data_IF_537411143366
#
_entry.id   IF_537411143366
#
_cell.length_a   1.000
_cell.length_b   1.000
_cell.length_c   1.000
_cell.angle_alpha   90.00
_cell.angle_beta   90.00
_cell.angle_gamma   90.00
#
_symmetry.space_group_name_H-M   'P 1'
#
loop_
_entity.id
_entity.type
_entity.pdbx_description
1 polymer ?
#
# COMPACT_ATOMS: atom_id res chain seq x y z
N UNK A 1 -5.86 -8.92 -13.13
CA UNK A 1 -5.92 -7.36 -13.53
C UNK A 1 -4.84 -6.84 -13.78
N UNK A 2 -3.61 -7.47 -13.61
CA UNK A 2 -2.37 -7.23 -13.95
C UNK A 2 -2.01 -7.68 -15.22
N UNK A 3 -2.63 -8.39 -15.79
CA UNK A 3 -1.89 -9.38 -17.02
C UNK A 3 -2.00 -8.41 -18.29
N UNK A 4 -2.76 -7.45 -18.42
CA UNK A 4 -2.62 -6.70 -19.19
C UNK A 4 -1.85 -5.80 -18.96
N UNK A 5 -1.11 -4.83 -18.15
CA UNK A 5 0.22 -4.81 -17.71
C UNK A 5 1.28 -5.18 -17.93
N UNK A 6 1.20 -6.50 -17.62
CA UNK A 6 2.50 -7.58 -17.51
C UNK A 6 2.94 -7.29 -19.36
N UNK A 7 1.59 -7.24 -19.64
CA UNK A 7 2.17 -7.63 -21.40
C UNK A 7 2.23 -6.45 -22.22
N UNK A 8 2.08 -5.07 -21.98
CA UNK A 8 2.10 -4.07 -21.93
C UNK A 8 3.74 -4.12 -21.40
N UNK A 9 3.84 -3.89 -20.55
CA UNK A 9 5.46 -3.70 -20.20
C UNK A 9 6.85 -4.55 -21.13
N UNK A 10 6.21 -6.01 -21.47
CA UNK A 10 6.62 -6.89 -22.06
C UNK A 10 7.16 -6.23 -23.46
N UNK A 11 5.71 -5.23 -24.45
CA UNK A 11 6.08 -4.98 -25.14
C UNK A 11 6.77 -3.45 -25.32
N UNK A 12 6.24 -2.58 -24.56
CA UNK A 12 7.09 -1.55 -24.73
C UNK A 12 7.84 -0.93 -23.14
N UNK A 13 9.31 -1.74 -23.23
CA UNK A 13 10.46 -1.93 -22.46
C UNK A 13 11.09 -0.28 -21.94
N UNK A 14 10.42 0.74 -22.84
CA UNK A 14 11.12 2.16 -22.69
C UNK A 14 10.45 3.04 -21.85
N UNK A 15 9.33 2.06 -20.90
CA UNK A 15 8.73 2.70 -19.74
C UNK A 15 9.30 1.79 -18.24
N UNK A 16 9.66 2.41 -17.58
CA UNK A 16 10.39 2.28 -16.01
C UNK A 16 9.39 1.93 -15.18
N UNK A 17 8.44 2.65 -15.90
CA UNK A 17 6.87 2.89 -14.27
C UNK A 17 6.06 2.65 -14.95
N UNK A 18 4.78 2.06 -14.58
CA UNK A 18 3.26 1.88 -15.38
C UNK A 18 2.43 1.99 -13.82
N UNK A 19 1.55 2.60 -14.72
CA UNK A 19 0.39 3.41 -13.36
C UNK A 19 -0.79 2.54 -13.32
N UNK A 20 -1.85 1.77 -12.04
CA UNK A 20 -3.02 1.49 -12.01
C UNK A 20 -3.24 2.22 -11.56
N UNK A 21 -4.78 2.27 -12.20
CA UNK A 21 -5.66 3.47 -11.76
C UNK A 21 -6.96 2.76 -11.72
N UNK A 22 -8.00 2.55 -10.95
CA UNK A 22 -9.41 2.29 -11.00
C UNK A 22 -10.07 3.36 -12.26
N UNK A 23 -11.18 2.93 -12.81
CA UNK A 23 -11.69 4.06 -13.76
C UNK A 23 -12.73 4.85 -12.81
N UNK A 24 -13.10 4.40 -11.36
CA UNK A 24 -14.03 5.23 -11.06
C UNK A 24 -13.34 5.76 -9.48
N UNK A 25 -11.83 6.19 -10.11
CA UNK A 25 -10.87 7.05 -9.04
C UNK A 25 -11.36 8.70 -9.75
N UNK A 26 -11.21 9.45 -8.86
CA UNK A 26 -10.70 10.85 -9.01
C UNK A 26 -9.94 11.74 -8.85
N UNK A 27 -9.33 12.61 -9.26
CA UNK A 27 -8.17 13.33 -8.85
C UNK A 27 -8.96 14.62 -9.06
N UNK A 28 -8.72 15.25 -7.96
CA UNK A 28 -8.95 17.23 -7.50
C UNK A 28 -7.79 17.43 -7.55
N UNK A 29 -7.33 19.04 -8.28
CA UNK A 29 -5.92 19.17 -8.29
C UNK A 29 -5.41 19.01 -9.63
N UNK A 30 -4.15 19.33 -9.75
CA UNK A 30 -3.23 18.69 -10.67
C UNK A 30 -2.47 17.33 -10.76
N UNK A 31 -3.45 16.42 -11.49
CA UNK A 31 -2.80 15.72 -11.72
C UNK A 31 -1.13 14.79 -11.83
N UNK A 32 -0.40 15.73 -12.43
CA UNK A 32 0.84 15.54 -12.20
C UNK A 32 1.75 15.81 -11.21
N UNK A 33 1.40 17.35 -10.51
CA UNK A 33 1.88 17.63 -9.00
C UNK A 33 1.57 16.14 -7.85
N UNK A 34 0.30 15.85 -8.14
CA UNK A 34 -0.21 14.40 -6.93
C UNK A 34 0.54 13.83 -7.61
N UNK A 35 0.99 12.93 -8.64
CA UNK A 35 1.65 11.60 -9.23
C UNK A 35 3.40 11.73 -8.87
N UNK A 36 3.82 13.07 -8.96
CA UNK A 36 5.40 13.23 -9.18
C UNK A 36 5.42 13.26 -8.07
N UNK A 37 4.69 14.52 -6.93
CA UNK A 37 4.98 14.20 -5.29
C UNK A 37 4.98 12.64 -4.56
N UNK A 38 4.17 11.69 -5.15
CA UNK A 38 4.24 10.48 -4.75
C UNK A 38 5.92 9.98 -4.65
N UNK A 39 6.20 10.18 -6.07
CA UNK A 39 7.36 9.74 -6.25
C UNK A 39 8.34 10.33 -5.43
N UNK A 40 8.75 11.41 -5.24
CA UNK A 40 9.28 12.08 -4.43
C UNK A 40 9.50 11.62 -3.38
N UNK A 41 7.90 11.66 -2.63
CA UNK A 41 7.94 11.01 -0.97
C UNK A 41 8.71 9.63 -1.06
N UNK A 42 8.43 8.64 -2.03
CA UNK A 42 8.63 7.61 -2.09
C UNK A 42 10.19 7.37 -2.22
N UNK A 43 11.14 8.58 -2.99
CA UNK A 43 12.44 8.44 -3.18
C UNK A 43 12.64 8.74 -2.15
N UNK A 44 12.40 9.55 -1.11
CA UNK A 44 12.92 10.39 -0.06
C UNK A 44 12.60 9.15 1.38
N UNK A 45 12.47 8.02 0.95
CA UNK A 45 11.50 6.92 2.02
C UNK A 45 12.81 6.24 2.09
N UNK A 46 13.32 6.07 3.70
CA UNK A 46 14.60 4.98 3.77
C UNK A 46 13.86 3.32 3.67
N UNK A 47 14.25 2.20 3.32
CA UNK A 47 14.46 0.87 3.65
C UNK A 47 13.85 0.49 4.88
N UNK A 48 14.78 1.20 5.54
CA UNK A 48 14.98 0.78 7.20
C UNK A 48 13.19 0.75 7.77
N UNK A 49 12.44 -0.32 8.23
CA UNK A 49 11.18 -0.91 8.67
C UNK A 49 10.22 -0.31 7.52
N UNK A 50 10.75 -0.35 6.53
CA UNK A 50 9.57 0.49 5.67
C UNK A 50 8.27 -0.70 5.12
N UNK A 51 8.90 -1.91 5.77
CA UNK A 51 7.86 -2.35 6.09
C UNK A 51 6.39 -2.13 7.00
N UNK A 52 7.17 -2.14 8.24
CA UNK A 52 6.41 -1.74 9.38
C UNK A 52 5.38 -0.05 8.83
N UNK A 53 6.47 0.65 8.43
CA UNK A 53 5.41 2.16 7.84
C UNK A 53 4.63 1.47 6.99
N UNK A 54 4.58 0.77 6.18
CA UNK A 54 3.72 0.46 4.85
C UNK A 54 2.68 -0.12 5.63
N UNK A 55 2.53 -0.73 6.57
CA UNK A 55 1.49 -1.77 7.19
C UNK A 55 0.73 -0.85 7.89
N UNK A 56 0.50 0.44 8.17
CA UNK A 56 -0.10 1.32 8.40
C UNK A 56 -0.47 2.61 7.45
N UNK A 57 -1.53 3.27 8.55
CA UNK A 57 -2.23 4.77 7.96
C UNK A 57 -0.97 5.63 8.53
N UNK A 58 -0.47 6.56 7.79
CA UNK A 58 -0.15 8.05 8.20
C UNK A 58 -0.56 8.87 8.66
N UNK A 59 -0.86 9.44 9.89
CA UNK A 59 -1.69 10.44 10.46
C UNK A 59 -0.74 11.89 10.79
N UNK A 60 -1.25 12.00 10.16
CA UNK A 60 -0.09 13.76 9.94
C UNK A 60 -0.34 14.31 11.55
N UNK A 61 -1.74 14.73 12.34
CA UNK A 61 -1.79 15.45 13.73
C UNK A 61 -0.77 14.46 14.73
N UNK A 62 -0.93 13.12 14.65
CA UNK A 62 0.46 12.47 16.08
C UNK A 62 1.66 12.87 15.74
N UNK A 63 1.90 13.61 14.20
CA UNK A 63 3.86 13.42 14.55
C UNK A 63 4.11 15.05 13.60
N UNK A 64 2.97 16.03 14.29
CA UNK A 64 3.42 17.51 14.19
C UNK A 64 3.21 17.49 12.24
N UNK A 65 2.88 16.58 11.78
CA UNK A 65 2.24 16.91 10.05
C UNK A 65 3.96 16.49 10.09
N UNK A 66 4.56 16.30 10.28
CA UNK A 66 6.29 15.63 9.92
C UNK A 66 6.43 13.94 9.28
N UNK A 67 6.54 13.78 8.07
CA UNK A 67 6.82 12.01 7.87
C UNK A 67 8.44 11.64 8.85
N UNK A 68 8.99 12.70 8.82
CA UNK A 68 10.32 12.19 9.81
C UNK A 68 10.17 11.98 11.37
N UNK A 69 9.00 12.58 11.81
CA UNK A 69 8.60 11.81 13.42
C UNK A 69 7.77 10.72 13.46
N UNK A 70 7.44 10.38 11.94
CA UNK A 70 6.38 9.26 11.93
C UNK A 70 7.65 7.85 11.95
N UNK A 71 8.36 8.29 10.54
CA UNK A 71 9.76 7.27 10.79
C UNK A 71 10.42 7.05 11.85
N UNK A 72 10.92 8.49 12.80
CA UNK A 72 11.45 7.59 13.82
C UNK A 72 10.33 7.44 15.24
N UNK A 73 9.20 7.43 15.16
CA UNK A 73 8.33 7.11 16.00
C UNK A 73 8.02 5.21 15.80
N UNK A 74 7.97 5.15 14.25
CA UNK A 74 7.43 3.38 13.77
C UNK A 74 9.10 2.80 14.10
N UNK A 75 10.45 3.32 13.95
CA UNK A 75 11.64 2.77 14.09
C UNK A 75 11.58 2.67 15.60
N UNK A 76 11.18 3.65 16.59
CA UNK A 76 11.26 3.41 17.93
C UNK A 76 10.59 2.22 18.42
N UNK A 77 9.38 2.33 17.74
CA UNK A 77 8.26 0.97 17.81
C UNK A 77 8.74 -0.33 17.97
N UNK A 78 9.71 -0.58 16.56
CA UNK A 78 10.13 -1.52 15.98
C UNK A 78 11.29 -2.06 16.59
N UNK A 79 12.03 -1.33 17.00
CA UNK A 79 13.59 -1.72 17.14
C UNK A 79 13.96 -2.71 15.89
N UNK A 80 15.32 -3.08 16.20
CA UNK A 80 15.68 -4.51 15.69
C UNK A 80 15.04 -5.95 14.67
N UNK A 81 13.58 -5.51 15.68
CA UNK A 81 12.67 -6.80 14.87
C UNK A 81 12.03 -6.18 13.74
N UNK A 82 12.54 -5.20 13.02
CA UNK A 82 12.03 -4.80 11.68
C UNK A 82 11.99 -5.71 10.75
N UNK A 83 11.83 -6.29 9.78
CA UNK A 83 12.53 -6.84 8.23
C UNK A 83 13.04 -5.93 7.33
N UNK A 84 13.87 -6.40 7.03
CA UNK A 84 14.69 -5.44 6.38
C UNK A 84 15.25 -6.52 4.91
N UNK A 85 15.10 -5.64 3.74
CA UNK A 85 14.96 -6.46 2.45
C UNK A 85 14.07 -7.67 1.73
N UNK A 86 14.13 -8.45 1.31
CA UNK A 86 13.82 -9.60 1.30
C UNK A 86 13.06 -10.96 2.24
N UNK A 87 11.94 -11.33 2.17
CA UNK A 87 11.79 -12.51 3.07
C UNK A 87 11.86 -13.22 2.63
N UNK A 88 12.57 -14.69 3.46
CA UNK A 88 12.50 -15.89 3.29
C UNK A 88 11.54 -16.32 2.73
N UNK A 89 11.58 -16.94 1.77
CA UNK A 89 10.31 -18.40 1.38
C UNK A 89 11.18 -19.39 0.98
N UNK A 90 10.57 -21.09 1.15
CA UNK A 90 10.86 -22.22 0.19
C UNK A 90 10.82 -21.89 -0.96
N UNK A 91 12.28 -22.46 -1.91
CA UNK A 91 12.78 -22.59 -3.32
C UNK A 91 12.10 -21.18 -4.45
N UNK A 92 12.57 -20.19 -3.29
CA UNK A 92 12.93 -18.93 -3.85
C UNK A 92 14.11 -18.15 -3.94
N UNK A 93 14.13 -17.16 -5.30
CA UNK A 93 15.45 -16.95 -5.15
C UNK A 93 14.93 -14.91 -5.39
N UNK A 94 15.25 -14.10 -4.33
CA UNK A 94 14.81 -12.74 -4.24
C UNK A 94 15.87 -11.91 -5.42
N UNK A 95 15.45 -10.93 -6.23
CA UNK A 95 16.26 -10.50 -7.38
C UNK A 95 16.28 -8.56 -6.69
N UNK A 96 16.01 -8.40 -5.80
CA UNK A 96 16.36 -6.71 -4.96
C UNK A 96 17.74 -6.99 -4.04
N UNK A 97 18.01 -5.41 -3.82
CA UNK A 97 19.31 -5.84 -3.35
C UNK A 97 19.20 -6.55 -1.83
N UNK A 98 20.43 -6.79 -1.38
CA UNK A 98 20.81 -7.46 -0.52
C UNK A 98 20.79 -6.83 0.56
N UNK A 99 20.08 -6.63 1.84
CA UNK A 99 20.32 -5.74 3.07
C UNK A 99 21.46 -5.44 3.31
N UNK A 100 21.90 -4.32 4.06
CA UNK A 100 23.61 -3.99 4.96
C UNK A 100 22.97 -4.44 6.19
N UNK A 101 23.92 -4.43 6.66
CA UNK A 101 24.31 -4.80 8.49
C UNK A 101 23.96 -3.44 9.14
N UNK A 102 22.67 -3.66 9.57
CA UNK A 102 21.58 -2.90 10.67
C UNK A 102 22.38 -1.63 10.94
N UNK A 103 23.31 -2.01 11.75
CA UNK A 103 23.86 -0.72 12.45
C UNK A 103 24.75 0.53 11.42
N UNK A 104 24.73 -0.23 10.47
CA UNK A 104 25.62 0.91 9.18
C UNK A 104 25.04 1.62 8.55
N UNK A 105 23.31 1.59 8.08
CA UNK A 105 23.32 2.50 7.16
C UNK A 105 21.59 2.99 7.34
N UNK A 106 21.40 3.79 8.09
CA UNK A 106 19.67 4.04 8.07
C UNK A 106 19.56 5.00 7.00
N UNK A 107 20.26 5.56 6.06
CA UNK A 107 20.00 5.73 4.97
C UNK A 107 19.57 5.02 3.45
N UNK A 108 20.02 3.91 3.84
CA UNK A 108 20.05 2.67 2.73
C UNK A 108 18.17 3.17 2.08
N UNK A 109 18.06 3.11 0.52
CA UNK A 109 17.31 3.14 -0.06
C UNK A 109 16.76 4.58 -0.40
N UNK A 110 17.04 5.68 0.72
CA UNK A 110 17.09 7.03 -0.07
C UNK A 110 17.60 7.61 -1.40
N UNK A 111 17.15 8.03 -1.89
CA UNK A 111 16.92 8.39 -3.83
C UNK A 111 16.94 7.39 -4.64
N UNK A 112 16.53 6.16 -4.44
CA UNK A 112 15.94 5.20 -4.86
C UNK A 112 14.51 5.19 -5.17
N UNK A 113 14.15 4.96 -6.59
CA UNK A 113 12.81 4.96 -6.73
C UNK A 113 12.08 3.50 -6.31
N UNK A 114 11.04 3.74 -5.79
CA UNK A 114 10.25 2.67 -5.52
C UNK A 114 9.77 1.36 -6.60
N UNK A 115 9.98 0.29 -6.30
CA UNK A 115 9.16 -0.80 -7.33
C UNK A 115 7.58 -0.75 -7.12
N UNK A 116 7.47 -0.38 -6.58
CA UNK A 116 5.85 -0.62 -5.54
C UNK A 116 5.35 0.90 -5.21
N UNK A 117 4.18 1.56 -5.26
CA UNK A 117 3.10 2.42 -5.07
C UNK A 117 2.03 1.81 -4.88
N UNK A 118 1.90 1.73 -3.55
CA UNK A 118 0.55 1.39 -2.88
C UNK A 118 -0.24 2.95 -2.46
N UNK A 119 -1.88 2.66 -2.78
CA UNK A 119 -2.54 4.59 -2.15
C UNK A 119 -3.35 3.52 -0.79
N UNK A 120 -2.59 2.51 -0.45
CA UNK A 120 -3.42 1.69 0.28
C UNK A 120 -2.28 1.37 1.50
N UNK A 121 -2.31 1.11 2.88
CA UNK A 121 -1.23 0.34 3.52
C UNK A 121 -1.36 -1.21 3.07
N UNK A 122 -0.02 -1.46 2.84
CA UNK A 122 0.27 -3.09 2.44
C UNK A 122 0.19 -3.45 4.02
N UNK A 123 -0.39 -4.42 4.22
CA UNK A 123 -1.06 -5.48 5.62
C UNK A 123 -0.77 -6.61 5.40
N UNK A 124 -0.10 -7.17 6.59
CA UNK A 124 -0.20 -8.91 6.13
C UNK A 124 -1.26 -9.26 6.09
N UNK A 125 -1.99 -10.17 5.21
CA UNK A 125 -3.36 -10.96 5.27
C UNK A 125 -3.03 -11.83 6.18
N UNK A 126 -2.25 -12.48 6.46
CA UNK A 126 -2.39 -13.88 7.22
C UNK A 126 -2.74 -13.64 8.57
N UNK A 127 -4.25 -14.42 8.83
CA UNK A 127 -4.74 -14.10 10.48
C UNK A 127 -6.27 -13.22 10.33
N UNK A 128 -6.20 -12.41 9.28
CA UNK A 128 -7.36 -11.14 9.39
C UNK A 128 -8.20 -11.70 8.87
N UNK A 129 -8.75 -13.13 8.73
CA UNK A 129 -10.04 -13.22 7.93
C UNK A 129 -10.22 -12.65 7.10
N UNK A 130 -9.45 -12.44 5.81
CA UNK A 130 -9.76 -11.99 4.63
C UNK A 130 -10.71 -13.05 3.92
N UNK A 131 -11.01 -12.71 2.76
CA UNK A 131 -12.34 -13.56 1.91
C UNK A 131 -11.03 -13.94 0.76
N UNK A 132 -10.19 -13.46 1.02
CA UNK A 132 -9.07 -14.07 -0.08
C UNK A 132 -8.02 -14.09 0.24
N UNK A 133 -7.74 -14.20 2.20
CA UNK A 133 -6.58 -15.18 2.72
C UNK A 133 -5.97 -16.07 2.57
N UNK A 134 -6.79 -17.27 1.66
CA UNK A 134 -6.43 -18.51 1.60
C UNK A 134 -5.75 -18.75 -0.40
N UNK A 135 -6.18 -17.37 -0.79
CA UNK A 135 -6.03 -17.75 -2.32
C UNK A 135 -4.60 -17.41 -2.88
N UNK A 136 -3.87 -18.33 -2.41
CA UNK A 136 -2.34 -18.61 -2.77
C UNK A 136 -2.13 -19.80 -3.44
N UNK A 137 -1.31 -19.70 -4.78
CA UNK A 137 -1.48 -21.01 -5.93
C UNK A 137 0.18 -20.89 -6.44
N UNK A 138 0.84 -22.39 -6.64
CA UNK A 138 2.09 -22.69 -7.18
C UNK A 138 3.41 -22.34 -5.70
N UNK A 139 2.60 -21.47 -4.92
CA UNK A 139 4.12 -21.31 -3.83
C UNK A 139 4.17 -23.39 -2.94
N UNK A 140 5.48 -22.85 -2.55
CA UNK A 140 6.13 -24.24 -2.05
C UNK A 140 5.62 -24.47 -0.38
N UNK A 141 5.52 -22.57 0.07
CA UNK A 141 5.12 -22.74 1.92
C UNK A 141 3.25 -22.73 1.67
N UNK A 142 2.78 -23.02 0.14
CA UNK A 142 1.10 -22.63 0.24
C UNK A 142 0.70 -21.58 1.26
N UNK A 143 -0.18 -21.37 1.93
CA UNK A 143 -0.80 -20.67 2.92
C UNK A 143 0.05 -19.78 3.99
N UNK A 144 1.62 -20.75 4.17
CA UNK A 144 2.44 -20.02 5.31
C UNK A 144 3.30 -19.06 4.33
N UNK A 145 3.07 -19.21 3.22
CA UNK A 145 3.93 -18.64 2.60
C UNK A 145 3.71 -16.62 2.85
N UNK A 146 4.81 -15.54 2.98
CA UNK A 146 4.76 -14.76 3.51
C UNK A 146 4.22 -13.91 2.34
N UNK A 147 3.50 -12.59 2.90
CA UNK A 147 2.37 -12.33 2.01
C UNK A 147 1.85 -10.37 2.36
N UNK A 148 2.09 -9.87 1.25
CA UNK A 148 1.23 -8.62 1.36
C UNK A 148 -0.01 -8.42 0.74
N UNK A 149 -1.09 -7.41 1.03
CA UNK A 149 -2.09 -7.34 0.24
C UNK A 149 -2.49 -5.33 0.96
N UNK A 150 -2.44 -4.86 -0.07
CA UNK A 150 -3.18 -3.58 -0.28
C UNK A 150 -4.32 -3.59 -0.81
N UNK A 151 -5.62 -3.26 -0.14
CA UNK A 151 -6.79 -3.13 -1.00
C UNK A 151 -7.04 -1.78 -1.55
N UNK A 152 -7.96 -1.92 -2.94
CA UNK A 152 -8.29 -0.95 -3.50
C UNK A 152 -6.97 -0.62 -4.23
N UNK A 153 -6.75 -1.64 -5.24
CA UNK A 153 -5.37 -1.66 -6.26
C UNK A 153 -5.18 -0.45 -6.83
N UNK A 154 -4.46 0.37 -6.25
CA UNK A 154 -4.09 1.49 -6.67
C UNK A 154 -2.89 1.82 -6.67
N UNK A 155 -1.87 2.07 -7.98
CA UNK A 155 -0.36 1.59 -7.46
C UNK A 155 0.47 2.41 -9.07
N UNK A 156 1.73 1.84 -9.04
CA UNK A 156 2.44 2.58 -9.76
C UNK A 156 3.65 1.39 -9.26
N UNK A 157 3.96 0.84 -10.63
CA UNK A 157 5.03 -0.62 -10.90
C UNK A 157 6.45 -0.26 -11.46
N UNK A 158 7.36 -0.84 -11.23
CA UNK A 158 8.66 -0.88 -11.81
C UNK A 158 8.53 -1.69 -13.62
N UNK A 159 9.11 -1.83 -14.06
CA UNK A 159 9.24 -2.93 -15.10
C UNK A 159 9.85 -4.12 -14.84
N UNK A 160 11.00 -3.99 -13.83
CA UNK A 160 11.43 -5.11 -12.90
C UNK A 160 9.97 -5.77 -12.30
N UNK A 161 9.52 -5.70 -11.42
CA UNK A 161 8.26 -5.83 -10.41
C UNK A 161 7.56 -6.64 -11.36
N UNK A 162 7.02 -5.92 -12.57
CA UNK A 162 6.04 -6.47 -13.61
C UNK A 162 6.72 -8.00 -14.43
N UNK A 163 7.74 -7.93 -14.66
CA UNK A 163 8.11 -8.83 -15.22
C UNK A 163 8.56 -9.70 -14.19
N UNK A 164 8.79 -9.97 -12.62
CA UNK A 164 9.00 -11.26 -12.05
C UNK A 164 8.11 -11.51 -11.71
N UNK A 165 6.82 -10.93 -11.67
CA UNK A 165 5.57 -11.18 -11.65
C UNK A 165 4.79 -11.97 -13.02
N UNK A 166 5.42 -11.80 -14.13
CA UNK A 166 5.04 -12.46 -15.27
C UNK A 166 5.53 -13.80 -15.56
N UNK A 167 6.79 -14.33 -15.18
CA UNK A 167 7.38 -14.62 -15.14
C UNK A 167 7.41 -15.97 -14.02
N UNK A 168 6.91 -15.21 -12.73
CA UNK A 168 6.31 -16.62 -11.77
C UNK A 168 5.38 -16.68 -12.20
N UNK A 169 4.26 -16.30 -13.00
CA UNK A 169 2.73 -16.56 -13.07
C UNK A 169 2.32 -17.72 -14.45
N UNK A 170 3.40 -16.95 -15.41
CA UNK A 170 3.70 -17.53 -16.39
C UNK A 170 4.49 -19.01 -16.73
N UNK A 171 5.48 -19.32 -16.05
CA UNK A 171 6.44 -20.11 -15.61
C UNK A 171 6.36 -21.26 -14.31
N UNK A 172 6.04 -20.49 -13.21
CA UNK A 172 6.20 -21.42 -12.29
C UNK A 172 4.63 -21.89 -11.65
N UNK A 173 3.50 -20.95 -12.38
CA UNK A 173 2.26 -21.06 -12.05
C UNK A 173 1.93 -20.50 -10.33
N UNK A 174 2.66 -19.26 -10.16
CA UNK A 174 2.20 -18.56 -8.91
C UNK A 174 1.25 -17.66 -8.95
N UNK A 175 0.39 -17.99 -8.40
CA UNK A 175 -0.59 -17.15 -8.42
C UNK A 175 -1.13 -16.39 -6.76
N UNK A 176 -1.83 -14.99 -6.72
CA UNK A 176 -2.53 -14.51 -5.99
C UNK A 176 -3.95 -13.83 -6.28
N UNK A 177 -4.74 -13.26 -5.86
CA UNK A 177 -5.26 -11.93 -6.06
C UNK A 177 -4.91 -10.65 -6.26
N UNK A 178 -5.61 -10.24 -6.96
CA UNK A 178 -4.75 -8.56 -7.69
C UNK A 178 -4.29 -7.97 -6.36
N UNK A 179 -5.08 -7.70 -5.21
CA UNK A 179 -4.82 -6.78 -4.21
C UNK A 179 -3.66 -7.67 -3.38
N UNK A 180 -3.25 -8.79 -3.85
CA UNK A 180 -1.60 -8.98 -3.00
C UNK A 180 -0.69 -9.72 -3.84
N UNK A 181 -0.41 -9.43 -4.97
CA UNK A 181 0.09 -9.59 -6.35
C UNK A 181 1.03 -8.98 -6.22
N UNK A 182 1.34 -7.90 -6.11
CA UNK A 182 2.14 -7.07 -6.67
C UNK A 182 2.92 -6.58 -5.28
N UNK A 183 2.26 -6.34 -4.30
CA UNK A 183 3.01 -6.49 -2.78
C UNK A 183 3.50 -7.52 -2.20
N UNK A 184 2.99 -8.78 -2.58
CA UNK A 184 4.00 -9.85 -2.10
C UNK A 184 4.69 -10.31 -2.71
N UNK A 185 5.02 -10.05 -4.44
CA UNK A 185 5.98 -10.49 -5.14
C UNK A 185 7.50 -9.24 -5.10
N UNK A 186 6.88 -8.03 -4.46
CA UNK A 186 7.49 -6.80 -4.02
C UNK A 186 8.41 -7.32 -2.69
N UNK A 187 7.62 -8.20 -1.64
CA UNK A 187 8.36 -7.91 -0.23
C UNK A 187 8.98 -9.60 -0.53
N UNK A 188 8.86 -10.49 -0.96
CA UNK A 188 9.62 -11.72 -1.74
C UNK A 188 10.90 -11.80 -2.45
N UNK A 189 11.17 -10.49 -3.25
CA UNK A 189 11.70 -9.77 -3.95
C UNK A 189 12.82 -9.02 -3.10
N UNK A 190 12.88 -8.25 -2.19
CA UNK A 190 13.08 -7.19 -1.33
C UNK A 190 12.93 -6.19 -1.82
N UNK A 191 12.00 -5.98 -2.30
CA UNK A 191 12.03 -4.55 -3.70
C UNK A 191 11.53 -3.27 -3.00
N UNK A 192 11.78 -2.12 -3.12
CA UNK A 192 11.31 -0.92 -2.37
C UNK A 192 9.78 -1.18 -2.60
N UNK A 193 8.83 -0.99 -1.99
CA UNK A 193 7.54 -1.01 -2.10
C UNK A 193 7.27 -0.04 -0.54
N UNK A 194 6.16 1.51 -1.70
CA UNK A 194 5.92 2.38 -0.30
C UNK A 194 4.49 2.61 -0.65
N UNK A 195 4.25 2.59 1.11
CA UNK A 195 2.75 2.99 0.67
C UNK A 195 2.49 4.68 0.86
N UNK A 196 2.02 5.56 -0.35
CA UNK A 196 1.96 6.74 -0.40
C UNK A 196 0.66 7.52 0.43
N UNK A 197 1.00 8.19 1.26
CA UNK A 197 0.22 8.80 2.16
C UNK A 197 -0.40 9.59 1.11
N UNK A 198 -1.99 9.94 1.36
CA UNK A 198 -2.70 10.86 0.75
C UNK A 198 -3.90 11.28 1.75
N UNK A 199 -4.15 12.83 1.45
CA UNK A 199 -5.63 12.98 2.45
C UNK A 199 -6.67 12.35 1.74
N UNK A 200 -7.86 11.75 2.93
CA UNK A 200 -8.64 10.98 3.23
C UNK A 200 -9.56 11.58 4.18
N UNK A 201 -10.71 12.11 3.84
CA UNK A 201 -11.76 12.71 3.94
C UNK A 201 -12.48 11.46 4.85
N UNK A 202 -13.40 12.14 5.69
CA UNK A 202 -14.53 11.15 6.42
C UNK A 202 -15.69 11.98 6.61
N UNK A 203 -16.64 11.27 6.27
CA UNK A 203 -18.36 11.96 6.41
C UNK A 203 -18.60 12.63 8.00
N UNK A 204 -19.42 13.88 8.55
CA UNK A 204 -19.36 14.19 9.16
C UNK A 204 -18.80 14.47 10.32
N UNK A 205 -17.33 14.81 10.60
CA UNK A 205 -15.83 14.45 10.85
C UNK A 205 -15.82 16.08 11.44
N UNK A 206 -16.48 17.24 11.96
CA UNK A 206 -15.66 18.18 12.72
C UNK A 206 -14.98 17.49 13.39
N UNK A 207 -14.75 16.32 13.90
CA UNK A 207 -13.78 15.74 14.84
C UNK A 207 -13.28 14.53 14.99
N UNK A 208 -12.87 14.38 13.60
CA UNK A 208 -11.79 13.31 13.03
C UNK A 208 -10.05 14.17 14.00
N UNK A 209 -10.42 14.84 14.52
CA UNK A 209 -9.44 15.78 14.70
C UNK A 209 -8.33 15.41 16.24
N UNK A 210 -9.19 14.56 17.16
CA UNK A 210 -8.32 14.08 18.10
C UNK A 210 -7.76 12.80 17.21
N UNK A 211 -6.40 13.03 16.74
CA UNK A 211 -6.13 11.97 15.92
C UNK A 211 -5.57 10.62 16.66
N UNK A 212 -5.55 10.51 18.25
CA UNK A 212 -5.18 9.49 18.92
C UNK A 212 -6.40 8.54 18.66
N UNK A 213 -7.84 9.02 18.31
CA UNK A 213 -9.16 7.53 18.66
C UNK A 213 -8.96 7.34 16.78
N UNK A 214 -8.98 7.58 15.88
CA UNK A 214 -8.87 6.72 14.95
C UNK A 214 -7.80 6.27 15.00
N UNK A 215 -6.39 6.50 14.88
CA UNK A 215 -5.35 5.64 15.04
C UNK A 215 -5.63 4.36 15.93
N UNK A 216 -6.54 4.64 17.49
CA UNK A 216 -6.53 3.07 17.80
C UNK A 216 -7.99 2.62 16.91
N UNK A 217 -8.48 2.99 16.61
CA UNK A 217 -9.43 2.28 15.70
C UNK A 217 -8.96 1.65 14.26
N UNK A 218 -7.94 2.17 13.95
CA UNK A 218 -7.61 1.46 12.29
C UNK A 218 -6.09 1.02 12.70
N UNK A 219 -5.27 1.07 13.88
CA UNK A 219 -4.15 0.47 14.38
C UNK A 219 -4.17 -0.78 15.11
N UNK A 220 -5.00 -1.81 14.90
CA UNK A 220 -5.63 -2.97 15.67
C UNK A 220 -4.13 -3.88 15.62
N UNK A 221 -4.09 -4.00 14.46
CA UNK A 221 -3.06 -5.12 14.65
C UNK A 221 -1.33 -5.20 14.80
N UNK A 222 -0.95 -6.11 14.36
CA UNK A 222 0.54 -6.19 14.87
C UNK A 222 1.62 -5.42 14.34
N UNK A 223 2.80 -4.98 15.36
CA UNK A 223 3.67 -4.10 14.78
C UNK A 223 4.40 -3.71 12.59
N UNK A 224 4.11 -5.24 12.77
CA UNK A 224 4.42 -4.99 11.10
C UNK A 224 3.21 -5.10 10.15
N UNK A 225 1.99 -4.80 10.89
CA UNK A 225 0.80 -4.87 10.12
C UNK A 225 -0.55 -4.05 10.91
N UNK A 226 0.30 -2.93 11.64
CA UNK A 226 -1.12 -1.90 12.40
C UNK A 226 -2.74 -1.75 11.55
N UNK A 227 -2.36 -1.45 10.29
CA UNK A 227 -3.45 -1.52 9.91
C UNK A 227 -4.54 -3.13 9.15
N UNK A 228 -3.66 -3.91 10.15
CA UNK A 228 -4.17 -5.48 9.44
C UNK A 228 -4.82 -6.15 11.32
N UNK A 229 -4.26 -7.22 11.10
CA UNK A 229 -4.81 -7.72 12.27
C UNK A 229 -6.23 -8.84 12.24
N UNK A 230 -6.54 -9.46 13.05
CA UNK A 230 -8.06 -9.93 13.10
C UNK A 230 -9.47 -9.33 12.70
N UNK A 231 -9.94 -9.33 11.59
CA UNK A 231 -11.21 -8.30 11.03
C UNK A 231 -10.77 -7.20 11.28
N UNK A 232 -10.23 -6.54 10.39
CA UNK A 232 -9.96 -4.99 10.43
C UNK A 232 -11.07 -4.43 9.16
N UNK A 233 -11.11 -3.29 10.36
CA UNK A 233 -12.36 -2.70 9.51
C UNK A 233 -12.33 -2.09 7.90
N UNK A 234 -11.16 -2.58 7.16
CA UNK A 234 -11.44 -2.11 5.99
C UNK A 234 -10.65 -3.74 5.11
N UNK A 235 -11.58 -4.87 5.58
CA UNK A 235 -11.63 -6.26 4.92
C UNK A 235 -13.54 -6.20 4.44
N UNK A 236 -13.33 -7.44 3.31
CA UNK A 236 -14.16 -8.25 3.19
C UNK A 236 -13.89 -9.43 3.79
N UNK A 237 -14.58 -9.87 4.92
CA UNK A 237 -14.14 -11.11 5.88
C UNK A 237 -15.02 -12.29 4.97
N UNK A 238 -14.56 -13.60 5.46
CA UNK A 238 -15.17 -14.79 4.78
C UNK A 238 -16.50 -14.45 5.30
N UNK A 239 -16.78 -13.87 6.61
CA UNK A 239 -18.12 -13.81 7.25
C UNK A 239 -19.20 -12.77 6.78
N UNK A 240 -18.33 -11.70 5.77
CA UNK A 240 -19.02 -10.74 5.14
C UNK A 240 -18.06 -9.06 5.79
N UNK A 241 -18.55 -7.97 5.63
CA UNK A 241 -18.03 -6.53 5.16
C UNK A 241 -17.77 -6.79 6.96
N UNK A 242 -16.78 -5.79 7.48
CA UNK A 242 -16.35 -5.58 8.82
C UNK A 242 -16.71 -4.10 8.94
N UNK A 243 -17.44 -3.29 9.14
CA UNK A 243 -18.34 -2.04 9.08
C UNK A 243 -17.16 -0.97 10.24
N UNK A 244 -16.94 -0.31 10.30
CA UNK A 244 -16.28 0.59 10.62
C UNK A 244 -15.80 2.01 9.83
N UNK A 245 -15.06 2.88 10.90
CA UNK A 245 -14.36 4.25 10.13
C UNK A 245 -14.67 4.74 8.71
N UNK A 246 -13.81 3.51 7.80
CA UNK A 246 -13.51 3.24 6.34
C UNK A 246 -14.63 3.90 5.46
N UNK A 247 -15.99 2.73 5.96
CA UNK A 247 -17.06 3.20 5.36
C UNK A 247 -17.93 4.74 4.66
N UNK A 248 -17.53 5.62 5.93
CA UNK A 248 -17.66 7.15 5.31
C UNK A 248 -16.30 7.69 4.73
N UNK A 249 -15.32 7.31 4.56
CA UNK A 249 -14.26 7.92 3.66
C UNK A 249 -14.39 8.26 2.72
N UNK A 250 -13.61 9.20 2.11
CA UNK A 250 -13.43 9.68 0.24
C UNK A 250 -12.70 8.39 -0.02
N UNK A 251 -12.23 7.52 0.44
CA UNK A 251 -10.79 6.57 -0.47
C UNK A 251 -12.00 5.07 0.56
N UNK A 252 -13.27 4.55 -0.28
CA UNK A 252 -13.53 3.12 0.65
C UNK A 252 -14.61 2.47 -0.18
N UNK A 253 -14.39 1.40 -1.17
CA UNK A 253 -15.35 0.92 -2.01
C UNK A 253 -16.45 1.27 -1.71
N UNK A 254 -17.67 1.06 -0.79
CA UNK A 254 -18.66 1.81 -0.49
C UNK A 254 -18.89 3.15 0.44
N UNK A 255 -19.68 4.02 -0.02
CA UNK A 255 -19.23 5.60 0.94
C UNK A 255 -19.96 6.64 -0.03
N UNK A 256 -20.55 7.62 0.64
CA UNK A 256 -20.72 8.80 -0.17
C UNK A 256 -20.12 10.03 -0.07
N UNK A 257 -19.04 9.64 0.30
CA UNK A 257 -17.79 10.90 1.13
C UNK A 257 -17.04 11.50 -0.58
N UNK A 258 -16.82 10.46 -1.05
CA UNK A 258 -16.04 10.42 -2.06
C UNK A 258 -16.99 11.41 -3.76
N UNK A 259 -18.07 10.85 -3.60
CA UNK A 259 -19.09 11.58 -4.90
C UNK A 259 -19.57 12.94 -4.22
N UNK A 260 -19.20 13.02 -2.59
CA UNK A 260 -19.22 14.35 -2.30
C UNK A 260 -18.48 15.22 -2.53
N UNK A 261 -17.41 15.06 -2.33
CA UNK A 261 -16.47 15.73 -2.29
C UNK A 261 -15.93 16.10 -4.12
N UNK A 262 -16.20 15.22 -4.73
CA UNK A 262 -16.34 15.66 -6.16
C UNK A 262 -17.20 16.43 -6.40
N UNK A 263 -18.16 16.39 -6.07
CA UNK A 263 -19.61 17.38 -6.13
C UNK A 263 -19.05 18.67 -6.10
N UNK A 264 -18.70 18.94 -4.73
CA UNK A 264 -17.53 20.39 -4.48
C UNK A 264 -17.04 20.99 -4.88
N UNK A 265 -16.15 19.92 -5.51
CA UNK A 265 -15.02 20.19 -6.22
C UNK A 265 -15.82 21.26 -7.86
N UNK A 266 -16.63 20.31 -8.16
CA UNK A 266 -17.24 20.54 -9.40
C UNK A 266 -18.39 21.69 -9.76
N UNK A 267 -18.50 22.26 -8.31
CA UNK A 267 -19.48 23.02 -7.68
C UNK A 267 -18.03 24.55 -7.64
N UNK A 268 -17.14 24.26 -7.75
CA UNK A 268 -16.14 25.35 -7.49
C UNK A 268 -15.65 25.72 -5.86
N UNK A 269 -15.92 24.48 -5.18
CA UNK A 269 -15.01 24.57 -3.72
C UNK A 269 -13.57 24.35 -4.12
N UNK A 270 -13.32 25.23 -3.43
CA UNK A 270 -11.33 25.27 -3.28
C UNK A 270 -10.90 24.40 -2.23
N UNK A 271 -10.70 22.73 -2.66
CA UNK A 271 -10.08 21.98 -1.82
C UNK A 271 -9.20 21.06 -1.66
N UNK A 272 -8.11 20.87 -1.04
CA UNK A 272 -6.80 20.69 -0.93
C UNK A 272 -6.63 19.32 -2.74
N UNK A 273 -5.82 19.04 -3.16
CA UNK A 273 -5.43 17.91 -4.21
C UNK A 273 -5.64 16.64 -3.31
N UNK A 274 -6.45 15.72 -3.97
CA UNK A 274 -6.73 14.44 -3.20
C UNK A 274 -7.23 13.18 -4.12
N UNK A 275 -7.18 12.47 -4.03
CA UNK A 275 -7.61 11.00 -4.67
C UNK A 275 -8.97 10.58 -4.22
N UNK A 276 -9.86 10.20 -4.76
CA UNK A 276 -10.96 10.10 -4.26
C UNK A 276 -11.91 8.72 -4.98
N UNK A 277 -12.03 7.89 -4.03
CA UNK A 277 -12.55 7.10 -4.85
C UNK A 277 -13.40 6.09 -4.10
N UNK A 278 -14.77 5.61 -4.28
CA UNK A 278 -15.07 5.64 -5.40
C UNK A 278 -15.98 6.48 -5.74
N UNK A 279 -16.20 7.18 -7.12
CA UNK A 279 -16.99 8.14 -7.79
C UNK A 279 -17.72 7.60 -9.13
N UNK A 280 -19.09 7.21 -8.79
CA UNK A 280 -19.70 6.89 -9.59
C UNK A 280 -20.74 7.36 -10.32
N UNK A 281 -21.04 7.69 -11.43
CA UNK A 281 -21.93 8.55 -11.85
C UNK A 281 -23.25 7.96 -12.68
#
# INVERSE_FOLDING_TARGET
MYQALQIFSQQFQQFDFVWQLEMHLRLIGHAYEILSSAAVFAQNEPRENLRERNGRFYIPELHDKSNEKFTAAVNEEVGDSGTWGAVNTTDFTPQGPQAPVKAENMAWGIGEDADLFSFMPMIDPIGTNWVCEDRIYGFTDGESTPRRAAFISKTRFSHLLLQLVHEAQSQHGQWLVSEATMETFALMHGLKAVSIPHPIAFANSNDIMAARKPDQAIHMGPKHSKAGGHNPSLLYTKQGYVAGPWEQSSYWWSGNEAPRIWHQYLGGECLPPMLLHPVKD
#
